data_IF_448841466425
#
_entry.id   IF_448841466425
#
_cell.length_a   1.000
_cell.length_b   1.000
_cell.length_c   1.000
_cell.angle_alpha   90.00
_cell.angle_beta   90.00
_cell.angle_gamma   90.00
#
_symmetry.space_group_name_H-M   'P 1'
#
loop_
_entity.id
_entity.type
_entity.pdbx_description
1 polymer ?
#
# COMPACT_ATOMS: atom_id res chain seq x y z
N UNK A 1 17.65 -15.97 14.95
CA UNK A 1 17.84 -14.98 15.53
C UNK A 1 17.05 -14.14 14.96
N UNK A 2 16.35 -13.57 16.21
CA UNK A 2 15.10 -12.35 15.39
C UNK A 2 14.18 -12.78 14.65
N UNK A 3 12.92 -13.59 14.97
CA UNK A 3 12.33 -13.08 13.62
C UNK A 3 10.86 -12.19 14.43
N UNK A 4 11.38 -11.39 15.60
CA UNK A 4 10.67 -9.99 15.55
C UNK A 4 9.84 -9.68 15.05
N UNK A 5 9.05 -9.22 15.13
CA UNK A 5 7.94 -8.66 14.31
C UNK A 5 8.57 -7.66 13.14
N UNK A 6 8.87 -8.03 12.11
CA UNK A 6 9.89 -6.82 11.25
C UNK A 6 8.62 -6.05 10.56
N UNK A 7 8.71 -5.17 10.59
CA UNK A 7 7.87 -3.91 10.36
C UNK A 7 7.79 -3.80 8.75
N UNK A 8 6.78 -2.57 8.21
CA UNK A 8 6.71 -2.48 6.67
C UNK A 8 7.75 -1.23 6.77
N UNK A 9 7.94 -0.26 7.38
CA UNK A 9 9.15 0.59 7.79
C UNK A 9 10.19 -0.04 7.75
N UNK A 10 11.17 -0.77 8.50
CA UNK A 10 12.17 -2.03 8.22
C UNK A 10 12.43 -2.15 6.55
N UNK A 11 12.17 -2.42 5.91
CA UNK A 11 11.87 -2.94 4.86
C UNK A 11 11.78 -2.11 3.32
N UNK A 12 11.79 -0.86 3.51
CA UNK A 12 11.23 0.32 3.13
C UNK A 12 12.96 0.18 2.19
N UNK A 13 14.49 0.32 2.82
CA UNK A 13 15.43 0.55 2.46
C UNK A 13 15.58 -0.88 1.90
N UNK A 14 15.42 -1.94 1.87
CA UNK A 14 15.32 -3.42 0.47
C UNK A 14 14.89 -3.03 -0.53
N UNK A 15 13.35 -2.78 -0.55
CA UNK A 15 12.50 -2.23 -1.22
C UNK A 15 13.07 -0.88 -2.60
N UNK A 16 13.89 -0.02 -1.83
CA UNK A 16 14.04 0.87 -2.96
C UNK A 16 15.73 0.68 -3.27
N UNK A 17 16.77 -0.45 -2.92
CA UNK A 17 17.34 -0.24 -3.38
C UNK A 17 17.88 -0.76 -5.00
N UNK A 18 18.29 0.25 -5.23
CA UNK A 18 18.93 -0.11 -7.02
C UNK A 18 17.94 0.50 -7.53
N UNK A 19 16.96 1.10 -6.97
CA UNK A 19 15.70 2.02 -7.97
C UNK A 19 15.98 3.24 -8.29
N UNK A 20 17.38 4.05 -7.41
CA UNK A 20 17.70 5.33 -8.08
C UNK A 20 16.20 5.78 -7.42
N UNK A 21 15.48 6.08 -6.50
CA UNK A 21 14.42 7.05 -6.17
C UNK A 21 15.49 8.36 -5.44
N UNK A 22 15.13 9.14 -5.02
CA UNK A 22 14.92 10.60 -4.41
C UNK A 22 15.01 10.54 -2.65
N UNK A 23 15.76 10.80 -1.70
CA UNK A 23 15.67 10.96 -0.34
C UNK A 23 14.54 11.66 -0.30
N UNK A 24 13.97 12.30 -0.88
CA UNK A 24 12.67 13.21 -0.59
C UNK A 24 11.25 11.87 -1.11
N UNK A 25 11.39 10.92 -1.94
CA UNK A 25 10.58 9.51 -2.44
C UNK A 25 10.74 9.12 -1.56
N UNK A 26 11.92 8.42 -0.59
CA UNK A 26 12.45 7.80 0.25
C UNK A 26 11.91 7.58 1.68
N UNK A 27 11.92 9.09 1.86
CA UNK A 27 11.52 9.41 3.24
C UNK A 27 9.90 9.73 3.43
N UNK A 28 8.95 10.00 2.10
CA UNK A 28 7.61 10.19 2.34
C UNK A 28 7.48 8.56 2.39
N UNK A 29 7.67 7.02 1.75
CA UNK A 29 7.58 5.92 1.77
C UNK A 29 8.06 5.57 2.80
N UNK A 30 9.02 5.54 3.85
CA UNK A 30 9.16 5.45 4.85
C UNK A 30 8.01 6.19 5.83
N UNK A 31 7.76 7.46 6.34
CA UNK A 31 6.30 7.82 6.58
C UNK A 31 4.96 6.93 6.59
N UNK A 32 4.86 6.77 4.85
CA UNK A 32 3.80 6.27 4.85
C UNK A 32 3.53 4.63 5.57
N UNK A 33 4.95 4.14 5.43
CA UNK A 33 4.83 2.47 6.20
C UNK A 33 5.27 2.75 7.78
N UNK A 34 5.48 4.04 8.02
CA UNK A 34 5.29 3.61 9.88
C UNK A 34 4.18 3.97 10.22
N UNK A 35 3.17 5.12 9.66
CA UNK A 35 1.83 5.11 9.86
C UNK A 35 1.19 3.90 9.66
N UNK A 36 1.28 3.08 8.63
CA UNK A 36 0.90 1.64 8.47
C UNK A 36 0.93 0.96 9.61
N UNK A 37 2.42 0.75 10.11
CA UNK A 37 2.75 0.09 11.05
C UNK A 37 1.76 0.25 12.71
N UNK A 38 1.75 1.80 12.67
CA UNK A 38 2.07 2.16 14.08
C UNK A 38 0.67 2.69 14.03
N UNK A 39 0.08 3.40 13.46
CA UNK A 39 -1.22 4.14 13.67
C UNK A 39 -2.62 3.74 12.92
N UNK A 40 -2.31 3.01 11.79
CA UNK A 40 -3.01 2.62 10.81
C UNK A 40 -2.81 1.10 10.17
N UNK A 41 -3.00 0.34 11.09
CA UNK A 41 -2.53 -1.17 10.79
C UNK A 41 -2.93 -1.58 9.76
N UNK A 42 -2.44 -2.37 8.52
CA UNK A 42 -2.83 -2.68 7.08
C UNK A 42 -2.55 -4.43 7.33
N UNK A 43 -3.66 -5.33 7.44
CA UNK A 43 -3.89 -6.37 7.51
C UNK A 43 -3.20 -7.52 6.14
N UNK A 44 -1.69 -7.24 6.22
CA UNK A 44 -1.24 -7.45 4.79
C UNK A 44 0.47 -7.64 5.41
N UNK A 45 1.32 -8.71 4.41
CA UNK A 45 2.48 -8.61 4.78
C UNK A 45 3.72 -7.51 5.24
N UNK A 46 4.23 -7.17 5.77
CA UNK A 46 5.24 -6.01 6.12
C UNK A 46 5.54 -5.47 4.42
N UNK A 47 6.27 -6.47 3.83
CA UNK A 47 6.64 -6.50 2.29
C UNK A 47 5.73 -6.10 1.08
N UNK A 48 4.58 -6.22 1.62
CA UNK A 48 3.38 -5.78 0.77
C UNK A 48 2.87 -4.54 1.11
N UNK A 49 3.07 -4.01 2.18
CA UNK A 49 3.13 -2.62 2.55
C UNK A 49 4.07 -1.51 2.82
N UNK A 50 5.31 -2.17 2.52
CA UNK A 50 6.88 -1.40 2.06
C UNK A 50 6.56 -1.17 0.36
N UNK A 51 5.97 -2.33 -0.09
CA UNK A 51 6.15 -2.07 -1.54
C UNK A 51 5.10 -1.02 -1.70
N UNK A 52 3.91 -1.20 -1.24
CA UNK A 52 2.66 -0.34 -1.34
C UNK A 52 2.73 1.20 -0.85
N UNK A 53 3.88 1.35 0.20
CA UNK A 53 4.21 3.06 0.76
C UNK A 53 4.98 3.37 -0.47
N UNK A 54 5.88 2.71 -1.09
CA UNK A 54 6.52 3.25 -2.02
C UNK A 54 6.05 3.43 -3.20
N UNK A 55 5.41 3.10 -3.61
CA UNK A 55 4.77 2.67 -5.32
C UNK A 55 3.71 4.11 -4.40
N UNK A 56 2.91 4.28 -3.69
CA UNK A 56 2.07 5.60 -3.60
C UNK A 56 3.24 6.88 -3.52
N UNK A 57 4.22 6.71 -2.02
CA UNK A 57 5.38 8.12 -2.58
C UNK A 57 5.74 8.16 -4.06
N UNK A 58 6.13 7.38 -4.64
CA UNK A 58 6.82 7.22 -6.19
C UNK A 58 5.90 8.28 -7.12
N UNK A 59 4.55 8.41 -6.97
CA UNK A 59 3.69 8.59 -7.29
C UNK A 59 3.33 10.39 -6.69
N UNK A 60 4.07 10.55 -5.67
CA UNK A 60 3.30 11.57 -5.06
C UNK A 60 4.35 12.94 -5.29
N UNK A 61 5.72 12.03 -5.74
CA UNK A 61 6.92 12.76 -6.09
C UNK A 61 7.05 12.71 -7.25
N UNK A 62 6.39 12.11 -7.84
CA UNK A 62 6.70 11.78 -9.41
C UNK A 62 7.79 11.58 -10.00
N UNK A 63 8.28 10.37 -9.10
CA UNK A 63 8.62 9.20 -10.11
C UNK A 63 8.67 8.37 -9.79
N UNK A 64 7.38 7.84 -10.91
CA UNK A 64 6.64 6.83 -10.99
C UNK A 64 7.64 5.64 -11.13
N UNK A 65 7.44 4.45 -10.08
CA UNK A 65 7.65 2.99 -10.56
C UNK A 65 6.66 2.05 -10.74
N UNK A 66 7.08 1.03 -11.29
CA UNK A 66 5.97 0.11 -11.89
C UNK A 66 5.41 -0.33 -10.53
N UNK A 67 4.20 -1.46 -10.55
CA UNK A 67 3.70 -2.35 -9.89
C UNK A 67 4.94 -3.20 -10.01
N UNK A 68 5.48 -3.96 -11.07
CA UNK A 68 6.90 -4.86 -11.84
C UNK A 68 7.20 -4.91 -10.83
N UNK A 69 8.05 -3.19 -11.25
CA UNK A 69 9.29 -3.16 -10.56
C UNK A 69 9.80 -3.44 -8.73
N UNK A 70 7.74 -3.16 -7.97
CA UNK A 70 8.37 -3.24 -6.53
C UNK A 70 7.93 -4.36 -6.72
N UNK A 71 7.28 -5.41 -7.64
CA UNK A 71 7.11 -6.51 -7.02
C UNK A 71 8.18 -7.92 -7.36
N UNK A 72 9.24 -7.42 -8.56
CA UNK A 72 10.63 -8.03 -8.51
C UNK A 72 11.28 -7.99 -6.95
N UNK A 73 11.18 -6.45 -6.61
CA UNK A 73 12.82 -6.12 -5.68
C UNK A 73 11.67 -6.51 -4.33
N UNK A 74 10.42 -6.01 -4.15
CA UNK A 74 9.93 -6.80 -2.33
C UNK A 74 9.06 -8.16 -2.19
N UNK A 75 9.68 -8.95 -3.80
CA UNK A 75 8.87 -10.58 -3.58
C UNK A 75 7.80 -10.77 -3.30
N UNK A 76 7.33 -9.82 -3.63
CA UNK A 76 5.65 -9.77 -3.53
C UNK A 76 4.88 -9.71 -4.97
N UNK A 77 3.30 -10.15 -4.74
CA UNK A 77 2.57 -10.12 -6.09
C UNK A 77 2.18 -8.68 -5.96
N UNK A 78 1.85 -7.92 -7.67
CA UNK A 78 1.97 -6.91 -8.10
C UNK A 78 0.35 -6.48 -6.96
N UNK A 79 -0.74 -8.01 -6.79
CA UNK A 79 -2.21 -7.17 -6.72
C UNK A 79 -1.85 -7.06 -5.26
N UNK A 80 -0.61 -7.54 -4.52
CA UNK A 80 -0.76 -7.56 -2.97
C UNK A 80 -0.26 -5.97 -3.09
N UNK A 81 0.80 -5.36 -3.49
CA UNK A 81 0.93 -3.96 -3.47
C UNK A 81 -0.38 -3.05 -3.82
N UNK A 82 -0.94 -3.63 -4.95
CA UNK A 82 -2.10 -3.08 -5.16
C UNK A 82 -3.16 -2.86 -4.08
N UNK A 83 -3.25 -4.09 -2.78
CA UNK A 83 -4.28 -3.80 -2.69
C UNK A 83 -3.36 -2.80 -1.11
N UNK A 84 -2.22 -3.14 -0.46
CA UNK A 84 -1.58 -2.34 0.48
C UNK A 84 -1.36 -0.36 -0.26
N UNK A 85 -1.41 -0.33 -1.63
CA UNK A 85 -1.19 1.55 -1.62
C UNK A 85 -2.51 2.18 -1.67
N UNK A 86 -3.72 1.28 -1.78
CA UNK A 86 -5.43 1.40 -1.90
C UNK A 86 -5.25 2.09 -0.79
N UNK A 87 -5.29 1.17 0.49
CA UNK A 87 -5.32 1.08 1.78
C UNK A 87 -4.43 2.13 2.29
N UNK A 88 -3.53 2.31 2.01
CA UNK A 88 -2.47 3.50 2.79
C UNK A 88 -3.06 4.79 1.96
N UNK A 89 -3.11 4.74 0.71
CA UNK A 89 -4.03 6.07 0.02
C UNK A 89 -5.06 6.29 0.88
N UNK A 90 -6.16 5.97 1.36
CA UNK A 90 -7.58 5.82 1.98
C UNK A 90 -7.10 6.18 3.49
N UNK A 91 -6.08 5.93 4.11
CA UNK A 91 -5.76 6.18 5.43
C UNK A 91 -5.10 7.84 5.58
N UNK A 92 -4.09 7.93 4.26
CA UNK A 92 -3.56 9.36 4.32
C UNK A 92 -4.40 10.52 3.34
N UNK A 93 -5.91 9.61 3.05
CA UNK A 93 -6.86 10.96 2.49
C UNK A 93 -6.44 11.34 1.20
N UNK A 94 -5.61 10.56 0.33
CA UNK A 94 -5.32 10.45 -1.17
C UNK A 94 -5.99 10.18 -2.21
N UNK A 95 -6.89 10.65 -3.10
CA UNK A 95 -7.28 10.12 -3.73
C UNK A 95 -6.83 8.86 -4.59
N UNK A 96 -6.83 7.80 -3.67
CA UNK A 96 -6.27 6.51 -5.23
C UNK A 96 -7.51 6.35 -6.49
N UNK A 97 -7.15 6.53 -7.41
CA UNK A 97 -8.08 5.90 -8.88
C UNK A 97 -8.65 4.86 -8.24
N UNK A 98 -9.84 5.05 -7.83
CA UNK A 98 -10.46 3.45 -7.06
C UNK A 98 -12.12 3.99 -7.23
N UNK A 99 -12.45 3.02 -9.09
CA UNK A 99 -14.14 3.28 -8.85
C UNK A 99 -14.58 2.85 -7.76
N UNK A 100 -15.28 3.26 -7.39
CA UNK A 100 -15.91 2.55 -6.00
C UNK A 100 -16.76 1.30 -6.24
N UNK A 101 -16.16 0.65 -5.24
CA UNK A 101 -16.96 -0.87 -5.86
C UNK A 101 -18.74 -0.75 -6.09
N UNK A 102 -19.06 -1.21 -7.25
CA UNK A 102 -20.36 -1.15 -7.40
C UNK A 102 -20.74 -1.75 -6.15
N UNK A 103 -21.98 -0.94 -5.41
CA UNK A 103 -22.66 -1.17 -4.28
C UNK A 103 -23.91 -2.07 -5.09
N UNK A 104 -23.05 -3.55 -4.46
CA UNK A 104 -24.84 -4.29 -5.11
C UNK A 104 -25.77 -4.21 -4.00
N UNK A 105 -26.56 -3.53 -5.19
CA UNK A 105 -27.93 -3.49 -4.18
C UNK A 105 -28.63 -4.28 -4.14
N UNK A 106 -28.02 -5.18 -2.86
CA UNK A 106 -29.30 -6.17 -2.41
C UNK A 106 -30.01 -5.33 -1.14
N UNK A 107 -31.03 -4.78 -2.37
CA UNK A 107 -32.11 -3.75 -1.79
C UNK A 107 -32.91 -4.58 -1.80
N UNK A 108 -33.21 -5.51 -0.31
CA UNK A 108 -34.73 -5.86 0.46
C UNK A 108 -35.85 -5.97 -1.01
N UNK A 109 -35.97 -7.24 -1.72
CA UNK A 109 -37.01 -7.38 -2.17
C UNK A 109 -37.96 -7.97 -0.83
N UNK A 110 -38.88 -7.14 -0.39
CA UNK A 110 -40.01 -6.98 0.52
C UNK A 110 -40.78 -7.92 0.57
N UNK A 111 -41.27 -8.64 2.18
CA UNK A 111 -42.34 -9.02 2.55
C UNK A 111 -43.01 -8.57 2.01
N UNK A 112 -44.25 -9.55 0.88
CA UNK A 112 -45.71 -9.11 1.13
C UNK A 112 -46.37 -9.97 1.94
N UNK A 113 -46.74 -9.36 2.95
CA UNK A 113 -48.31 -9.43 3.66
C UNK A 113 -49.28 -9.19 2.67
N UNK A 114 -50.34 -10.50 2.36
CA UNK A 114 -51.56 -10.57 2.59
C UNK A 114 -51.86 -12.09 1.61
#
# INVERSE_FOLDING_TARGET
>A
MSSGLSLASDQIDDVVDGLGLSEECIAKATGYAERADFEHPINRSPSAVAAGAVYLASRMVNEKRTQAVLSDSAGVSRVAIRNAYQEIAEHEGIPSRTRPGRETTRSRRGSRSW
#
